data_IF_096235412729
#
_entry.id   IF_096235412729
#
_cell.length_a   1.000
_cell.length_b   1.000
_cell.length_c   1.000
_cell.angle_alpha   90.00
_cell.angle_beta   90.00
_cell.angle_gamma   90.00
#
_symmetry.space_group_name_H-M   'P 1'
#
loop_
_entity.id
_entity.type
_entity.pdbx_description
1 polymer ?
#
# COMPACT_ATOMS: atom_id res chain seq x y z
N UNK A 1 23.46 41.57 3.42
CA UNK A 1 24.39 41.52 1.96
C UNK A 1 25.07 39.81 2.27
N UNK A 2 25.59 38.91 3.02
CA UNK A 2 25.69 37.64 3.07
C UNK A 2 24.12 37.06 3.12
N UNK A 3 23.29 36.92 4.67
CA UNK A 3 21.91 36.71 3.95
C UNK A 3 20.97 36.54 2.84
N UNK A 4 21.29 37.57 2.29
CA UNK A 4 20.02 38.14 1.55
C UNK A 4 20.67 37.38 0.31
N UNK A 5 21.95 37.68 0.08
CA UNK A 5 22.53 36.37 -1.03
C UNK A 5 22.14 35.00 -0.86
N UNK A 6 21.67 34.76 0.27
CA UNK A 6 21.53 33.31 0.72
C UNK A 6 19.65 32.85 0.31
N UNK A 7 19.08 33.41 1.19
CA UNK A 7 17.62 33.58 0.66
C UNK A 7 17.31 33.76 -1.18
N UNK A 8 18.15 34.62 -1.33
CA UNK A 8 17.73 34.61 -3.38
C UNK A 8 18.41 33.45 -4.15
N UNK A 9 19.29 33.32 -3.25
CA UNK A 9 19.66 31.46 -3.47
C UNK A 9 18.58 30.77 -3.14
N UNK A 10 18.43 30.34 -1.77
CA UNK A 10 16.95 29.12 -1.86
C UNK A 10 15.92 29.90 -2.50
N UNK A 11 15.50 31.07 -3.04
CA UNK A 11 14.57 31.31 -3.66
C UNK A 11 14.64 30.87 -5.03
N UNK A 12 16.01 30.71 -5.72
CA UNK A 12 16.28 30.46 -6.70
C UNK A 12 16.06 29.19 -7.18
N UNK A 13 16.81 28.10 -5.78
CA UNK A 13 16.33 26.66 -5.85
C UNK A 13 14.95 26.09 -5.92
N UNK A 14 14.24 26.94 -4.71
CA UNK A 14 13.51 26.93 -5.39
C UNK A 14 12.07 26.93 -6.30
N UNK A 15 12.48 27.99 -7.19
CA UNK A 15 12.16 28.18 -8.25
C UNK A 15 12.40 27.21 -9.62
N UNK A 16 13.70 26.51 -9.37
CA UNK A 16 14.45 25.68 -10.11
C UNK A 16 13.66 24.42 -10.10
N UNK A 17 13.20 24.12 -9.19
CA UNK A 17 12.69 23.01 -8.49
C UNK A 17 11.14 22.69 -8.77
N UNK A 18 10.62 23.84 -9.06
CA UNK A 18 9.06 24.54 -9.24
C UNK A 18 9.18 24.34 -10.84
N UNK A 19 9.93 24.90 -11.67
CA UNK A 19 10.23 24.57 -13.45
C UNK A 19 10.21 23.17 -13.56
N UNK A 20 10.99 22.87 -12.99
CA UNK A 20 11.43 21.15 -13.39
C UNK A 20 10.46 20.10 -13.21
N UNK A 21 9.65 20.84 -11.97
CA UNK A 21 8.69 20.11 -11.84
C UNK A 21 7.48 20.07 -12.96
N UNK A 22 7.31 21.57 -13.19
CA UNK A 22 6.42 21.86 -14.38
C UNK A 22 6.72 21.33 -15.49
N UNK A 23 7.92 21.05 -16.36
CA UNK A 23 8.42 20.53 -17.31
C UNK A 23 8.25 19.38 -17.28
N UNK A 24 8.53 18.64 -16.26
CA UNK A 24 8.04 17.09 -16.10
C UNK A 24 6.23 16.37 -16.20
N UNK A 25 6.02 17.36 -15.58
CA UNK A 25 4.67 17.60 -16.09
C UNK A 25 3.94 17.47 -17.14
N UNK A 26 4.66 18.78 -18.14
CA UNK A 26 4.17 18.56 -18.80
C UNK A 26 4.46 18.11 -20.34
N UNK A 27 6.00 17.67 -19.67
CA UNK A 27 6.61 16.72 -20.92
C UNK A 27 6.27 15.00 -20.84
N UNK A 28 5.91 14.80 -19.49
CA UNK A 28 4.46 13.13 -18.74
C UNK A 28 3.63 13.93 -20.07
N UNK A 29 2.53 14.45 -19.97
CA UNK A 29 1.49 15.24 -20.77
C UNK A 29 1.64 14.92 -22.16
N UNK A 30 2.44 15.40 -22.69
CA UNK A 30 2.88 15.70 -24.18
C UNK A 30 3.15 14.47 -24.65
N UNK A 31 4.04 13.43 -23.85
CA UNK A 31 4.59 11.87 -24.25
C UNK A 31 3.21 11.18 -24.09
N UNK A 32 2.06 11.11 -23.27
CA UNK A 32 1.30 10.55 -23.00
C UNK A 32 -0.01 10.63 -23.89
N UNK A 33 0.02 11.98 -24.67
CA UNK A 33 -1.18 12.26 -25.51
C UNK A 33 -0.90 11.76 -26.97
N UNK A 34 -2.44 11.15 -26.79
CA UNK A 34 -2.99 10.30 -28.27
C UNK A 34 -2.80 10.88 -29.60
N UNK A 35 -2.73 12.28 -29.58
CA UNK A 35 -1.85 12.77 -30.70
C UNK A 35 -0.55 13.08 -31.09
N UNK A 36 0.24 13.00 -30.18
CA UNK A 36 1.75 12.36 -30.04
C UNK A 36 1.83 11.52 -30.03
N UNK A 37 1.07 10.49 -29.81
CA UNK A 37 1.95 8.89 -30.58
C UNK A 37 1.27 8.41 -31.88
N UNK A 38 0.21 9.31 -32.13
CA UNK A 38 -0.39 8.99 -33.56
C UNK A 38 0.97 9.62 -34.30
N UNK A 39 1.38 10.75 -34.11
CA UNK A 39 2.43 11.67 -34.73
C UNK A 39 4.19 10.73 -34.66
N UNK A 40 4.05 9.63 -33.44
CA UNK A 40 5.17 8.60 -33.34
C UNK A 40 5.53 7.56 -34.60
N UNK A 41 3.80 7.20 -34.58
CA UNK A 41 3.65 5.87 -35.10
C UNK A 41 3.30 6.29 -36.97
N UNK A 42 2.65 7.38 -37.28
CA UNK A 42 3.03 8.08 -38.75
C UNK A 42 4.27 8.16 -39.02
N UNK A 43 4.86 8.80 -38.23
CA UNK A 43 6.89 8.92 -38.84
C UNK A 43 7.17 7.54 -38.65
N UNK A 44 6.59 6.75 -38.80
CA UNK A 44 7.17 4.88 -38.89
C UNK A 44 6.77 4.54 -40.27
N UNK A 45 5.27 4.76 -40.96
CA UNK A 45 5.11 3.95 -41.44
C UNK A 45 5.15 5.16 -43.31
N UNK A 46 5.54 6.37 -42.95
CA UNK A 46 6.19 7.41 -44.07
C UNK A 46 7.85 6.62 -44.44
N UNK A 47 7.64 6.22 -45.37
CA UNK A 47 9.18 6.30 -46.35
C UNK A 47 9.29 7.91 -46.82
N UNK A 48 10.63 8.17 -45.76
CA UNK A 48 11.10 9.29 -46.06
C UNK A 48 11.09 10.57 -46.83
N UNK A 49 9.74 11.24 -47.12
CA UNK A 49 8.86 12.21 -47.86
C UNK A 49 9.33 13.15 -46.84
N UNK A 50 10.59 14.17 -47.74
CA UNK A 50 10.94 15.45 -46.78
C UNK A 50 10.08 16.17 -46.78
N UNK A 51 9.49 16.64 -45.69
CA UNK A 51 8.80 17.89 -44.99
C UNK A 51 9.67 18.81 -45.50
N UNK A 52 10.04 19.80 -46.62
CA UNK A 52 10.47 20.67 -46.93
C UNK A 52 9.64 22.22 -46.07
N UNK A 53 10.21 22.30 -45.13
CA UNK A 53 9.56 23.68 -44.55
C UNK A 53 10.24 24.64 -45.18
N UNK A 54 9.87 25.69 -46.00
CA UNK A 54 10.21 26.68 -46.06
C UNK A 54 11.49 27.58 -45.68
N UNK A 55 12.96 27.42 -45.26
CA UNK A 55 13.96 27.92 -44.27
C UNK A 55 14.62 29.12 -45.05
N UNK A 56 13.40 30.57 -44.69
CA UNK A 56 14.34 31.49 -44.83
C UNK A 56 15.97 31.22 -44.44
N UNK A 57 16.78 31.38 -45.55
CA UNK A 57 18.27 31.47 -45.39
C UNK A 57 18.34 32.75 -44.84
N UNK A 58 18.94 32.78 -43.67
CA UNK A 58 20.74 33.07 -43.29
C UNK A 58 21.52 32.54 -42.20
N UNK A 59 23.13 32.36 -42.81
CA UNK A 59 24.22 32.31 -41.32
C UNK A 59 24.57 30.77 -41.02
N UNK A 60 25.14 30.31 -41.82
CA UNK A 60 26.21 29.42 -40.91
C UNK A 60 25.98 28.93 -39.70
N UNK A 61 25.64 27.36 -39.71
CA UNK A 61 26.47 26.73 -38.42
C UNK A 61 26.43 25.12 -39.29
N UNK A 62 27.50 24.81 -38.73
CA UNK A 62 28.00 23.22 -39.39
C UNK A 62 27.11 21.95 -38.57
N UNK A 63 26.97 21.61 -38.96
CA UNK A 63 26.61 19.95 -39.36
C UNK A 63 25.68 19.40 -37.71
N UNK A 64 24.60 19.52 -37.96
CA UNK A 64 23.64 18.31 -36.93
C UNK A 64 22.63 17.78 -37.92
N UNK A 65 22.73 16.76 -38.74
CA UNK A 65 22.02 15.86 -39.81
C UNK A 65 21.74 14.64 -39.28
N UNK A 66 22.54 14.32 -38.47
CA UNK A 66 22.22 12.96 -37.73
C UNK A 66 21.01 12.72 -36.97
N UNK A 67 20.11 13.59 -37.08
CA UNK A 67 19.07 13.64 -35.34
C UNK A 67 17.88 12.91 -35.52
N UNK A 68 17.16 13.63 -37.19
CA UNK A 68 15.74 12.72 -36.87
C UNK A 68 15.98 11.49 -37.20
N UNK A 69 16.41 10.73 -37.56
CA UNK A 69 16.33 9.16 -37.66
C UNK A 69 16.73 8.30 -36.20
N UNK A 70 17.61 8.93 -35.58
CA UNK A 70 17.93 8.57 -34.08
C UNK A 70 17.39 9.09 -33.42
N UNK A 71 16.57 9.80 -32.94
CA UNK A 71 15.78 10.50 -31.93
C UNK A 71 14.31 9.70 -32.25
N UNK A 72 13.42 9.42 -33.06
CA UNK A 72 12.14 8.78 -33.32
C UNK A 72 12.26 7.10 -33.04
N UNK A 73 13.44 6.45 -33.02
CA UNK A 73 13.12 5.68 -32.06
C UNK A 73 13.18 5.42 -31.03
N UNK A 74 14.39 6.51 -30.41
CA UNK A 74 14.43 6.62 -28.68
C UNK A 74 13.10 7.52 -28.20
N UNK A 75 12.58 8.37 -29.23
CA UNK A 75 11.05 8.80 -28.37
C UNK A 75 10.03 8.05 -28.56
N UNK A 76 10.00 6.96 -29.51
CA UNK A 76 8.99 6.01 -29.00
C UNK A 76 9.42 4.99 -27.70
N UNK A 77 10.84 4.72 -27.38
CA UNK A 77 10.83 3.91 -26.62
C UNK A 77 10.69 4.42 -25.04
N UNK A 78 10.96 5.90 -25.38
CA UNK A 78 10.48 6.59 -24.09
C UNK A 78 9.01 6.98 -23.93
N UNK A 79 8.23 6.60 -24.73
CA UNK A 79 6.88 6.89 -24.99
C UNK A 79 6.35 5.29 -24.53
N UNK A 80 6.75 4.25 -25.15
CA UNK A 80 6.50 2.71 -24.76
C UNK A 80 6.75 2.83 -23.13
N UNK A 81 8.20 2.79 -22.74
CA UNK A 81 8.40 3.21 -21.21
C UNK A 81 7.19 3.97 -20.60
N UNK A 82 7.24 4.80 -20.69
CA UNK A 82 6.36 5.52 -20.04
C UNK A 82 4.53 5.23 -20.03
N UNK A 83 4.29 4.32 -21.00
CA UNK A 83 3.30 3.86 -21.51
C UNK A 83 3.16 2.46 -20.29
N UNK A 84 4.09 1.58 -20.37
CA UNK A 84 4.46 0.83 -19.18
C UNK A 84 4.54 1.15 -18.37
N UNK A 85 4.51 2.05 -17.72
CA UNK A 85 4.79 3.07 -16.30
C UNK A 85 3.29 3.23 -16.25
N UNK A 86 3.01 3.78 -16.87
CA UNK A 86 1.25 4.73 -16.43
C UNK A 86 0.78 2.76 -16.40
N UNK A 87 0.17 2.37 -17.03
CA UNK A 87 -0.06 0.82 -16.90
C UNK A 87 0.21 0.05 -15.01
N UNK A 88 1.69 0.10 -14.69
CA UNK A 88 1.70 -0.47 -14.19
C UNK A 88 1.60 0.41 -12.38
N UNK A 89 1.37 1.81 -12.95
CA UNK A 89 1.00 2.52 -12.21
C UNK A 89 -0.50 2.56 -11.90
N UNK A 90 -1.32 2.39 -12.80
CA UNK A 90 -2.82 2.55 -12.84
C UNK A 90 -3.21 0.85 -11.92
N UNK A 91 -2.54 -0.04 -12.70
CA UNK A 91 -2.53 -1.44 -11.73
C UNK A 91 -2.47 -1.57 -10.11
N UNK A 92 -0.96 -0.61 -9.75
CA UNK A 92 -0.79 -0.63 -8.62
C UNK A 92 -1.43 0.09 -7.58
N UNK A 93 -2.39 1.05 -8.63
CA UNK A 93 -3.39 2.37 -7.87
C UNK A 93 -5.00 1.40 -7.52
N UNK A 94 -5.51 0.86 -8.91
CA UNK A 94 -6.37 -0.15 -8.41
C UNK A 94 -6.63 -0.95 -8.20
N UNK A 95 -5.85 -2.12 -8.19
CA UNK A 95 -5.57 -3.46 -7.33
C UNK A 95 -5.00 -3.36 -6.23
N UNK A 96 -4.16 -2.84 -5.50
CA UNK A 96 -3.41 -2.34 -4.25
C UNK A 96 -2.84 -3.85 -3.88
N UNK A 97 -3.03 -4.50 -4.45
CA UNK A 97 -1.72 -5.76 -4.88
C UNK A 97 -1.48 -6.61 -6.47
N UNK A 98 0.07 -6.26 -6.09
CA UNK A 98 0.59 -6.55 -7.79
C UNK A 98 1.64 -7.33 -7.01
N UNK A 99 2.11 -8.21 -8.70
CA UNK A 99 3.26 -9.37 -8.12
C UNK A 99 4.36 -8.76 -9.23
N UNK A 100 5.68 -9.32 -8.79
CA UNK A 100 6.83 -8.23 -9.20
C UNK A 100 7.96 -9.93 -9.16
N UNK A 101 8.86 -9.67 -10.27
CA UNK A 101 9.95 -10.88 -10.37
C UNK A 101 11.39 -10.25 -9.51
N UNK A 102 12.38 -10.79 -8.78
CA UNK A 102 12.97 -10.32 -8.49
C UNK A 102 13.75 -11.34 -8.31
N UNK A 103 15.52 -11.46 -7.80
CA UNK A 103 16.29 -12.22 -8.08
C UNK A 103 17.71 -12.02 -7.14
N UNK A 104 17.57 -12.86 -5.82
CA UNK A 104 18.23 -13.47 -5.17
C UNK A 104 19.64 -13.20 -5.58
N UNK A 105 20.75 -12.25 -5.21
CA UNK A 105 22.17 -12.47 -5.70
C UNK A 105 23.13 -13.41 -4.99
N UNK A 106 22.21 -13.88 -3.56
CA UNK A 106 23.32 -14.89 -3.53
C UNK A 106 23.76 -16.15 -3.88
N UNK A 107 24.58 -16.62 -3.99
CA UNK A 107 24.70 -17.76 -4.99
C UNK A 107 24.34 -19.29 -4.19
N UNK A 108 23.86 -18.97 -3.24
CA UNK A 108 23.63 -20.08 -2.67
C UNK A 108 22.16 -20.08 -2.55
N UNK A 109 21.19 -19.46 -3.03
CA UNK A 109 19.95 -18.73 -2.50
C UNK A 109 19.17 -20.14 -3.35
N UNK A 110 17.94 -20.48 -2.60
CA UNK A 110 16.66 -21.39 -3.41
C UNK A 110 16.38 -20.98 -4.89
N UNK A 111 16.46 -21.84 -5.44
CA UNK A 111 15.49 -21.89 -6.88
C UNK A 111 16.17 -20.90 -7.52
N UNK A 112 17.75 -21.12 -7.46
CA UNK A 112 18.87 -19.86 -8.48
C UNK A 112 18.74 -18.46 -8.45
N UNK A 113 18.01 -18.29 -7.38
CA UNK A 113 17.64 -16.96 -6.22
C UNK A 113 16.12 -16.64 -7.17
N UNK A 114 15.54 -17.01 -7.50
CA UNK A 114 13.83 -16.70 -8.19
C UNK A 114 13.19 -16.47 -6.84
N UNK A 115 12.82 -15.81 -7.16
CA UNK A 115 11.70 -14.79 -6.34
C UNK A 115 10.19 -14.31 -6.51
N UNK A 116 9.05 -14.80 -6.10
CA UNK A 116 8.11 -14.32 -6.75
C UNK A 116 7.66 -12.86 -5.64
N UNK A 117 7.67 -11.82 -5.78
CA UNK A 117 7.40 -10.81 -5.07
C UNK A 117 6.11 -10.17 -4.78
N UNK A 118 5.43 -10.47 -3.65
CA UNK A 118 3.82 -9.64 -3.71
C UNK A 118 4.18 -8.08 -3.03
N UNK A 119 3.49 -7.02 -3.79
CA UNK A 119 3.63 -5.65 -3.43
C UNK A 119 2.34 -5.33 -3.17
N UNK A 120 1.91 -4.97 -1.66
CA UNK A 120 0.80 -4.50 -0.93
C UNK A 120 0.71 -3.02 -0.94
N UNK A 121 -0.29 -2.62 -1.84
CA UNK A 121 -0.26 -0.97 -1.29
C UNK A 121 -1.71 -0.40 -1.10
N UNK A 122 -1.52 0.43 0.62
CA UNK A 122 -2.55 0.84 1.13
C UNK A 122 -2.86 2.13 1.11
N UNK A 123 -4.34 3.15 0.52
CA UNK A 123 -4.15 4.43 0.66
C UNK A 123 -5.00 4.34 1.83
N UNK A 124 -4.55 5.70 2.41
CA UNK A 124 -4.66 6.48 3.73
C UNK A 124 -4.50 7.69 3.62
N UNK A 125 -5.79 8.69 4.13
CA UNK A 125 -5.86 10.15 3.63
C UNK A 125 -5.57 10.40 2.55
N UNK A 126 -6.06 9.90 1.84
CA UNK A 126 -5.79 10.33 0.30
C UNK A 126 -4.14 10.23 -0.48
N UNK A 127 -3.55 9.47 0.69
CA UNK A 127 -2.17 8.72 0.02
C UNK A 127 -1.61 7.37 -0.15
N UNK A 128 -0.64 7.16 -0.39
CA UNK A 128 -0.19 5.63 -0.72
C UNK A 128 0.43 5.69 0.38
N UNK A 129 0.90 4.63 1.00
CA UNK A 129 1.46 4.10 2.47
C UNK A 129 2.83 3.50 1.90
N UNK A 130 4.08 3.50 2.46
CA UNK A 130 4.75 2.75 2.42
C UNK A 130 4.27 1.32 2.22
N UNK A 131 4.48 0.70 0.78
CA UNK A 131 4.27 -0.87 0.45
C UNK A 131 4.57 -1.44 1.37
N UNK A 132 3.85 -2.52 1.85
CA UNK A 132 4.67 -3.73 2.12
C UNK A 132 4.66 -4.69 0.73
N UNK A 133 5.68 -5.42 1.47
CA UNK A 133 6.57 -6.69 0.12
C UNK A 133 5.97 -8.07 0.90
N UNK A 134 5.84 -9.12 0.34
CA UNK A 134 5.92 -10.38 0.88
C UNK A 134 7.14 -11.10 -0.18
N UNK A 135 8.20 -11.48 -0.38
CA UNK A 135 8.78 -12.97 -0.94
C UNK A 135 8.56 -13.86 -0.74
N UNK A 136 8.26 -14.81 -1.99
CA UNK A 136 7.72 -16.13 -2.07
C UNK A 136 9.16 -16.64 -2.93
N UNK A 137 9.88 -17.90 -2.08
CA UNK A 137 10.30 -18.86 -3.40
C UNK A 137 9.70 -20.09 -3.28
N UNK A 138 10.44 -21.09 -3.94
CA UNK A 138 10.18 -22.39 -4.39
C UNK A 138 11.12 -23.44 -3.91
N UNK A 139 11.35 -23.61 -2.45
CA UNK A 139 11.93 -24.46 -1.65
C UNK A 139 11.62 -25.98 -2.16
N UNK A 140 10.61 -26.24 -2.52
CA UNK A 140 10.38 -27.81 -2.61
C UNK A 140 11.11 -28.39 -3.77
N UNK A 141 12.03 -29.00 -3.17
CA UNK A 141 12.37 -30.20 -5.12
C UNK A 141 10.94 -30.77 -5.49
N UNK A 142 11.51 -31.20 -6.77
CA UNK A 142 10.20 -31.26 -7.46
C UNK A 142 9.93 -32.65 -7.01
N UNK A 143 8.37 -32.71 -6.95
CA UNK A 143 7.81 -34.20 -6.84
C UNK A 143 7.36 -34.22 -8.11
N UNK A 144 7.98 -35.71 -8.52
CA UNK A 144 7.56 -35.94 -10.27
C UNK A 144 5.99 -36.12 -10.40
N UNK A 145 5.46 -35.03 -10.67
CA UNK A 145 4.13 -35.45 -11.97
C UNK A 145 4.41 -35.49 -13.20
N UNK A 146 4.20 -37.03 -13.88
CA UNK A 146 4.93 -37.44 -15.34
C UNK A 146 4.53 -35.84 -16.12
N UNK A 147 6.10 -35.83 -17.05
CA UNK A 147 5.47 -35.42 -17.86
C UNK A 147 7.01 -34.97 -18.38
N UNK A 148 8.18 -35.34 -19.44
CA UNK A 148 9.59 -34.96 -19.20
C UNK A 148 9.74 -33.34 -19.49
N UNK A 149 10.70 -33.04 -18.36
CA UNK A 149 11.33 -31.48 -18.46
C UNK A 149 11.65 -31.38 -17.04
N UNK A 150 13.00 -30.92 -16.86
CA UNK A 150 13.37 -30.84 -15.40
C UNK A 150 13.12 -29.42 -14.60
N UNK A 151 11.36 -29.76 -14.14
CA UNK A 151 11.13 -28.76 -13.74
C UNK A 151 11.18 -28.76 -12.00
N UNK A 152 11.60 -27.81 -11.32
CA UNK A 152 11.63 -27.89 -9.95
C UNK A 152 9.96 -28.01 -9.28
N UNK A 153 9.49 -27.94 -8.19
CA UNK A 153 8.05 -28.16 -7.61
C UNK A 153 7.76 -26.72 -7.63
N UNK A 154 6.43 -26.24 -8.44
CA UNK A 154 5.73 -25.14 -8.56
C UNK A 154 5.31 -24.26 -7.32
N UNK A 155 5.31 -25.31 -6.24
CA UNK A 155 4.81 -25.02 -4.95
C UNK A 155 6.18 -23.64 -4.22
N UNK A 156 5.23 -22.99 -3.55
CA UNK A 156 5.82 -21.66 -3.03
C UNK A 156 5.70 -21.54 -1.64
N UNK A 157 6.57 -20.81 -0.89
CA UNK A 157 6.73 -20.81 0.39
C UNK A 157 7.11 -18.95 0.98
N UNK A 158 6.43 -18.83 1.63
CA UNK A 158 6.96 -17.22 2.32
C UNK A 158 8.47 -17.65 2.52
N UNK A 159 9.25 -16.42 2.00
CA UNK A 159 10.44 -16.63 2.71
C UNK A 159 10.81 -14.87 3.26
N UNK A 160 10.45 -14.07 2.81
CA UNK A 160 10.78 -12.54 3.94
C UNK A 160 9.44 -12.10 3.80
N UNK A 161 9.10 -11.22 4.69
CA UNK A 161 8.19 -9.81 4.47
C UNK A 161 8.34 -8.70 5.19
N UNK A 162 7.60 -7.64 4.85
CA UNK A 162 7.85 -6.12 5.45
C UNK A 162 6.40 -5.95 6.61
N UNK A 163 5.75 -6.98 6.35
CA UNK A 163 4.12 -7.11 7.40
C UNK A 163 4.56 -6.47 9.02
N UNK A 164 3.74 -6.34 9.21
CA UNK A 164 3.48 -5.54 10.84
C UNK A 164 3.22 -7.16 11.61
N UNK A 165 3.82 -7.60 12.74
CA UNK A 165 3.74 -8.72 13.50
C UNK A 165 2.02 -9.29 13.82
N UNK A 166 1.18 -8.15 13.93
CA UNK A 166 -0.45 -8.45 14.24
C UNK A 166 -0.82 -8.74 13.08
N UNK A 167 0.05 -9.59 11.77
CA UNK A 167 -1.06 -9.57 10.51
C UNK A 167 -0.38 -11.23 10.90
N UNK A 168 -1.41 -12.06 10.50
CA UNK A 168 -1.66 -14.07 10.38
C UNK A 168 -0.53 -14.18 9.58
N UNK A 169 0.32 -13.62 9.17
CA UNK A 169 0.99 -14.05 7.59
C UNK A 169 1.51 -16.10 7.74
N UNK A 170 1.81 -15.83 8.81
CA UNK A 170 2.10 -17.58 9.02
C UNK A 170 0.77 -18.56 8.95
N UNK A 171 -0.35 -18.18 9.38
CA UNK A 171 -1.54 -19.07 9.48
C UNK A 171 -2.70 -18.68 7.99
N UNK A 172 -2.19 -17.61 7.17
CA UNK A 172 -2.51 -17.83 6.21
C UNK A 172 -2.00 -18.21 5.15
N UNK A 173 -0.71 -18.06 5.38
CA UNK A 173 0.73 -19.21 4.36
C UNK A 173 -0.15 -21.00 4.37
N UNK A 174 -0.31 -21.12 6.07
CA UNK A 174 -0.44 -22.52 6.36
C UNK A 174 -1.63 -22.76 5.41
N UNK A 175 -2.85 -22.12 5.51
CA UNK A 175 -4.19 -22.43 5.26
C UNK A 175 -4.24 -22.72 3.55
N UNK A 176 -3.38 -21.41 3.11
CA UNK A 176 -3.73 -21.33 1.40
C UNK A 176 -2.06 -21.89 0.12
N UNK A 177 -0.62 -21.87 1.46
CA UNK A 177 0.29 -22.47 0.64
C UNK A 177 1.42 -23.56 1.69
N UNK A 178 -0.12 -24.62 1.59
CA UNK A 178 0.63 -25.54 2.49
C UNK A 178 1.92 -26.34 1.92
N UNK A 179 2.71 -26.44 2.33
CA UNK A 179 3.83 -27.73 2.26
C UNK A 179 3.54 -28.95 1.70
N UNK A 180 4.21 -29.18 0.55
CA UNK A 180 3.93 -30.40 -0.10
C UNK A 180 3.76 -31.91 0.88
N UNK A 181 3.11 -32.93 1.01
CA UNK A 181 2.75 -33.86 2.16
C UNK A 181 4.36 -34.59 1.98
N UNK A 182 4.70 -34.86 3.45
CA UNK A 182 6.03 -35.47 3.18
C UNK A 182 5.63 -36.75 2.56
N UNK A 183 6.58 -37.81 2.01
CA UNK A 183 6.44 -38.77 1.49
C UNK A 183 6.11 -40.09 2.53
N UNK A 184 5.10 -40.20 3.40
CA UNK A 184 4.66 -41.32 3.72
C UNK A 184 5.60 -42.43 3.74
N UNK A 185 6.63 -43.04 4.68
CA UNK A 185 7.14 -44.19 4.80
C UNK A 185 6.17 -45.55 4.32
N UNK A 186 6.24 -46.48 3.14
CA UNK A 186 4.94 -47.22 2.73
C UNK A 186 4.96 -48.24 4.09
N UNK A 187 3.80 -48.22 3.99
CA UNK A 187 3.31 -49.09 5.43
C UNK A 187 2.10 -48.56 6.77
N UNK A 188 1.66 -47.46 6.36
CA UNK A 188 -0.01 -47.71 7.00
C UNK A 188 -0.93 -46.99 5.52
N UNK A 189 -2.15 -47.84 5.32
CA UNK A 189 -3.01 -47.93 4.37
C UNK A 189 -3.72 -47.41 5.36
N UNK A 190 -4.20 -46.02 5.56
CA UNK A 190 -5.13 -45.28 5.75
C UNK A 190 -6.23 -43.88 4.97
N UNK A 191 -7.03 -44.48 3.98
CA UNK A 191 -8.22 -44.16 3.31
C UNK A 191 -8.75 -42.47 3.90
N UNK A 192 -7.82 -41.90 4.32
CA UNK A 192 -8.14 -40.40 4.30
C UNK A 192 -8.08 -39.49 3.18
N UNK A 193 -9.18 -39.56 2.56
CA UNK A 193 -9.37 -38.88 1.37
C UNK A 193 -9.44 -37.22 2.30
N UNK A 194 -8.37 -36.93 2.51
CA UNK A 194 -7.98 -35.43 3.05
C UNK A 194 -7.28 -34.94 1.99
N UNK A 195 -7.94 -34.28 1.14
CA UNK A 195 -7.15 -33.69 0.17
C UNK A 195 -6.32 -32.73 0.48
N UNK A 196 -5.33 -32.74 0.10
CA UNK A 196 -3.28 -32.49 0.30
C UNK A 196 -4.12 -31.38 -0.96
N UNK A 197 -4.46 -29.81 0.24
CA UNK A 197 -4.84 -28.54 -0.08
C UNK A 197 -3.56 -27.98 -1.40
N UNK A 198 -4.35 -28.21 -2.88
CA UNK A 198 -3.62 -27.47 -4.00
C UNK A 198 -3.21 -25.75 -3.52
N UNK A 199 -2.55 -25.49 -3.51
CA UNK A 199 -1.70 -24.02 -3.41
C UNK A 199 -2.27 -23.24 -4.02
N UNK A 200 -3.03 -22.35 -3.56
CA UNK A 200 -3.78 -20.60 -4.18
C UNK A 200 -2.83 -19.80 -3.50
N UNK A 201 -2.32 -19.25 -4.17
CA UNK A 201 -1.51 -18.07 -4.69
C UNK A 201 -2.49 -17.06 -4.59
N UNK A 202 -3.92 -17.07 -5.34
CA UNK A 202 -4.88 -15.86 -5.55
C UNK A 202 -5.55 -15.43 -4.38
N UNK A 203 -6.06 -16.91 -3.58
CA UNK A 203 -6.21 -16.76 -2.12
C UNK A 203 -6.07 -15.73 -0.93
N UNK A 204 -4.42 -16.59 -1.29
CA UNK A 204 -3.49 -16.35 0.17
C UNK A 204 -3.15 -14.59 -0.21
N UNK A 205 -3.45 -14.33 -1.50
CA UNK A 205 -3.13 -12.48 -1.67
C UNK A 205 -3.59 -12.06 -1.89
N UNK A 206 -5.27 -12.48 -1.92
CA UNK A 206 -6.85 -11.62 -1.36
C UNK A 206 -6.76 -11.77 0.41
N UNK A 207 -6.64 -12.80 1.04
CA UNK A 207 -6.82 -12.54 2.25
C UNK A 207 -5.59 -11.90 2.77
N UNK A 208 -4.28 -12.16 2.60
CA UNK A 208 -3.31 -11.31 2.59
C UNK A 208 -3.67 -9.92 2.74
N UNK A 209 -4.18 -9.04 1.54
CA UNK A 209 -4.49 -7.84 1.66
C UNK A 209 -5.71 -7.53 2.20
N UNK A 210 -6.74 -8.47 2.91
CA UNK A 210 -7.81 -8.06 3.87
C UNK A 210 -7.36 -8.04 4.97
N UNK A 211 -6.93 -8.55 5.68
CA UNK A 211 -5.82 -8.79 6.55
C UNK A 211 -5.12 -6.84 6.44
N UNK A 212 -4.22 -6.44 5.90
CA UNK A 212 -3.41 -5.28 5.56
C UNK A 212 -4.63 -3.88 5.87
N UNK A 213 -5.46 -4.43 4.88
CA UNK A 213 -6.55 -3.22 4.76
C UNK A 213 -7.26 -3.08 6.28
N UNK A 214 -7.83 -4.36 6.74
CA UNK A 214 -8.26 -4.19 7.67
C UNK A 214 -7.70 -3.42 9.40
N UNK A 215 -6.62 -4.06 9.24
CA UNK A 215 -5.48 -3.45 10.18
C UNK A 215 -5.19 -1.92 10.22
N UNK A 216 -4.93 -1.51 8.98
CA UNK A 216 -5.27 0.15 8.19
C UNK A 216 -6.15 0.63 8.70
N UNK A 217 -7.48 0.04 8.24
CA UNK A 217 -8.96 0.75 8.65
C UNK A 217 -8.97 0.89 10.10
N UNK A 218 -8.35 -0.17 10.92
CA UNK A 218 -8.61 0.31 12.46
C UNK A 218 -8.06 1.43 13.09
N UNK A 219 -6.52 1.36 12.55
CA UNK A 219 -5.94 2.75 12.73
C UNK A 219 -6.93 4.08 11.99
N UNK A 220 -7.12 4.03 11.35
CA UNK A 220 -8.17 5.20 10.52
C UNK A 220 -9.27 5.39 11.20
N UNK A 221 -9.54 4.37 11.88
CA UNK A 221 -11.10 4.64 12.65
C UNK A 221 -10.68 5.44 14.36
N UNK A 222 -9.14 4.93 14.78
CA UNK A 222 -8.37 5.51 15.87
C UNK A 222 -8.07 7.00 15.58
N UNK A 223 -7.85 7.25 14.63
CA UNK A 223 -7.07 8.82 13.99
C UNK A 223 -8.91 9.55 14.39
N UNK A 224 -9.93 8.88 13.65
CA UNK A 224 -10.81 9.54 13.84
C UNK A 224 -11.92 9.79 14.90
N UNK A 225 -11.66 8.82 16.04
CA UNK A 225 -12.06 8.85 16.96
C UNK A 225 -11.26 9.85 17.78
N UNK A 226 -10.38 9.88 17.80
CA UNK A 226 -9.22 11.09 18.53
C UNK A 226 -9.48 12.55 17.69
N UNK A 227 -9.73 12.80 16.46
CA UNK A 227 -10.03 13.94 15.98
C UNK A 227 -11.64 14.18 16.38
N UNK A 228 -12.44 13.33 16.36
CA UNK A 228 -13.99 13.35 16.52
C UNK A 228 -14.36 13.64 18.37
N UNK A 229 -13.13 13.39 19.10
CA UNK A 229 -13.06 13.78 20.59
C UNK A 229 -12.21 15.02 20.86
N UNK A 230 -12.17 16.10 19.73
CA UNK A 230 -11.36 17.19 19.72
C UNK A 230 -10.04 17.15 20.41
N UNK A 231 -8.88 15.37 20.40
CA UNK A 231 -7.72 15.44 20.63
C UNK A 231 -7.09 15.86 18.92
N UNK A 232 -6.13 16.79 19.44
CA UNK A 232 -5.31 17.16 18.47
C UNK A 232 -5.75 18.70 17.68
N UNK A 233 -6.20 19.38 17.87
CA UNK A 233 -6.39 20.69 17.59
C UNK A 233 -5.49 21.47 18.64
N UNK A 234 -5.03 22.01 18.07
CA UNK A 234 -3.87 22.95 18.69
C UNK A 234 -5.04 23.56 19.39
N UNK A 235 -4.50 24.33 20.61
CA UNK A 235 -5.40 25.19 21.49
C UNK A 235 -5.77 26.71 21.42
N UNK A 236 -6.65 26.88 20.36
CA UNK A 236 -7.15 27.58 19.95
C UNK A 236 -7.47 28.42 21.34
N UNK A 237 -6.53 28.99 22.09
CA UNK A 237 -6.66 29.77 23.31
C UNK A 237 -7.94 30.71 23.77
N UNK A 238 -8.90 29.96 23.26
CA UNK A 238 -10.39 30.93 24.27
C UNK A 238 -11.87 30.24 24.15
N UNK A 239 -11.50 29.78 25.89
CA UNK A 239 -13.02 29.48 26.59
C UNK A 239 -12.88 28.19 26.98
N UNK A 240 -12.24 27.33 28.10
CA UNK A 240 -12.76 25.80 28.22
C UNK A 240 -12.93 26.39 29.86
N UNK A 241 -14.73 26.14 29.83
CA UNK A 241 -15.10 25.52 31.08
C UNK A 241 -14.53 24.07 31.37
N UNK A 242 -14.00 23.79 32.60
CA UNK A 242 -14.09 22.71 32.90
C UNK A 242 -14.79 21.39 32.90
N UNK A 243 -15.46 21.15 32.03
CA UNK A 243 -16.40 20.15 31.32
C UNK A 243 -15.86 18.31 32.11
N UNK A 244 -16.02 18.34 33.42
CA UNK A 244 -15.48 17.28 34.46
C UNK A 244 -15.55 15.88 33.27
N UNK A 245 -16.30 15.88 32.72
CA UNK A 245 -16.68 14.65 31.72
C UNK A 245 -15.54 14.21 29.95
N UNK A 246 -15.07 15.83 30.53
CA UNK A 246 -13.58 15.77 29.24
C UNK A 246 -13.54 14.45 28.72
N UNK A 247 -13.11 14.00 27.30
CA UNK A 247 -12.09 12.76 27.05
C UNK A 247 -10.86 13.43 26.98
N UNK A 248 -9.83 12.18 27.69
CA UNK A 248 -8.56 12.96 27.99
C UNK A 248 -7.60 12.33 26.53
N UNK A 249 -7.76 11.02 26.31
CA UNK A 249 -6.72 10.18 26.02
C UNK A 249 -8.43 9.16 24.93
N UNK A 250 -7.29 8.71 24.04
CA UNK A 250 -7.83 7.49 22.99
C UNK A 250 -6.92 6.89 22.64
N UNK A 251 -6.17 5.54 22.95
CA UNK A 251 -5.15 4.82 22.67
C UNK A 251 -5.18 3.16 22.03
N UNK A 252 -4.72 3.03 21.20
CA UNK A 252 -4.84 1.63 20.76
C UNK A 252 -4.15 0.55 22.39
N UNK A 253 -4.57 -0.03 22.98
CA UNK A 253 -3.97 -0.81 24.01
C UNK A 253 -3.50 -2.19 23.39
N UNK A 254 -3.34 -2.28 22.35
CA UNK A 254 -2.72 -3.46 21.33
C UNK A 254 -2.16 -3.00 20.23
N UNK A 255 -1.23 -3.79 19.87
CA UNK A 255 -0.94 -3.68 18.26
C UNK A 255 -1.64 -3.96 17.02
N UNK A 256 -2.48 -4.60 17.45
CA UNK A 256 -3.68 -4.88 16.31
C UNK A 256 -4.61 -4.19 16.12
N UNK A 257 -4.50 -2.77 17.24
CA UNK A 257 -5.59 -1.78 17.63
C UNK A 257 -7.03 -2.25 17.66
N UNK A 258 -7.23 -3.60 18.29
CA UNK A 258 -8.51 -4.23 18.21
C UNK A 258 -8.80 -3.66 19.90
N UNK A 259 -8.04 -3.66 20.84
CA UNK A 259 -8.16 -2.72 22.16
C UNK A 259 -7.86 -1.52 22.21
N UNK A 260 -8.93 -0.67 22.40
CA UNK A 260 -8.87 0.80 22.63
C UNK A 260 -8.96 1.00 23.97
N UNK A 261 -7.37 1.64 25.00
CA UNK A 261 -8.37 2.34 26.15
C UNK A 261 -8.89 4.16 26.10
N UNK A 262 -9.37 4.42 27.09
CA UNK A 262 -9.97 5.72 26.56
C UNK A 262 -10.21 6.20 28.14
N UNK A 263 -9.98 7.17 28.11
CA UNK A 263 -9.87 7.59 29.54
C UNK A 263 -10.36 9.39 29.74
N UNK A 264 -11.38 9.44 30.62
CA UNK A 264 -11.92 10.51 31.25
C UNK A 264 -10.98 11.68 31.92
N UNK A 265 -11.79 12.81 32.34
CA UNK A 265 -11.15 13.57 33.26
C UNK A 265 -11.23 13.35 34.45
N UNK A 266 -12.89 12.45 34.49
CA UNK A 266 -13.24 12.18 35.78
C UNK A 266 -12.39 11.16 36.52
N UNK A 267 -11.93 10.90 35.88
CA UNK A 267 -10.90 9.43 35.98
C UNK A 267 -11.80 8.10 35.89
N UNK A 268 -12.72 7.97 34.93
CA UNK A 268 -13.30 6.74 34.45
C UNK A 268 -12.44 6.23 33.52
N UNK A 269 -12.04 4.79 33.52
CA UNK A 269 -11.33 4.28 32.38
C UNK A 269 -12.17 3.24 31.23
N UNK A 270 -11.88 3.36 30.15
CA UNK A 270 -13.11 2.49 29.12
C UNK A 270 -12.13 1.38 28.53
N UNK A 271 -12.42 0.31 28.26
CA UNK A 271 -12.03 -0.63 27.19
C UNK A 271 -13.12 -1.00 26.17
N UNK A 272 -12.40 -0.52 25.21
CA UNK A 272 -12.82 -0.44 23.57
C UNK A 272 -12.83 -1.68 22.91
N UNK A 273 -13.35 -2.66 22.37
CA UNK A 273 -12.81 -3.87 21.52
C UNK A 273 -13.63 -3.70 20.34
N UNK A 274 -12.99 -3.32 18.74
CA UNK A 274 -12.93 -3.17 17.85
C UNK A 274 -12.92 -4.50 17.36
N UNK A 275 -13.83 -4.85 16.32
CA UNK A 275 -14.22 -5.65 15.30
C UNK A 275 -12.92 -5.64 14.32
N UNK A 276 -13.03 -6.52 12.98
CA UNK A 276 -11.93 -6.71 12.37
C UNK A 276 -12.33 -5.66 10.87
N UNK A 277 -13.41 -5.39 10.45
CA UNK A 277 -14.11 -4.72 10.16
C UNK A 277 -14.39 -2.71 10.76
N UNK A 278 -13.71 -2.60 11.71
CA UNK A 278 -13.51 -1.26 12.30
C UNK A 278 -14.95 -0.83 13.23
N UNK A 279 -16.09 -1.69 13.59
CA UNK A 279 -17.00 -1.89 14.12
C UNK A 279 -17.02 -2.44 15.81
N UNK A 280 -17.44 -1.69 16.35
CA UNK A 280 -17.27 -1.64 18.42
C UNK A 280 -18.15 -2.76 18.25
N UNK A 281 -17.67 -4.06 18.92
CA UNK A 281 -18.04 -5.03 19.64
C UNK A 281 -18.74 -4.95 20.94
N UNK A 282 -17.59 -4.31 21.49
CA UNK A 282 -17.85 -4.20 23.33
C UNK A 282 -17.43 -3.18 23.91
N UNK A 283 -17.61 -2.20 24.63
CA UNK A 283 -17.48 -1.38 25.85
C UNK A 283 -17.41 -1.98 27.06
N UNK A 284 -16.52 -1.03 28.02
CA UNK A 284 -16.87 -1.49 29.18
C UNK A 284 -15.85 -0.42 29.79
N UNK A 285 -16.75 0.62 30.86
CA UNK A 285 -16.81 1.86 31.40
C UNK A 285 -16.22 1.20 32.96
N UNK A 286 -15.45 1.83 33.35
CA UNK A 286 -14.55 1.65 35.11
C UNK A 286 -14.71 2.83 35.18
N UNK A 287 -15.98 3.26 36.66
CA UNK A 287 -15.57 4.36 37.64
C UNK A 287 -15.05 3.78 38.75
N UNK A 288 -15.32 4.97 39.59
CA UNK A 288 -14.39 4.74 40.94
C UNK A 288 -15.55 3.73 42.03
N UNK A 289 -16.44 2.99 41.85
CA UNK A 289 -17.44 2.46 42.25
C UNK A 289 -17.35 0.80 41.50
N UNK A 290 -16.38 0.91 40.51
CA UNK A 290 -16.20 -0.50 39.90
C UNK A 290 -16.92 -0.66 38.34
N UNK A 291 -17.16 -1.40 38.19
CA UNK A 291 -17.86 -1.36 36.46
C UNK A 291 -19.05 -0.69 36.40
N UNK A 292 -18.50 0.20 35.61
CA UNK A 292 -20.22 0.84 35.70
C UNK A 292 -21.02 0.54 33.87
N UNK A 293 -22.20 -0.19 34.44
CA UNK A 293 -22.91 -0.93 32.90
C UNK A 293 -24.12 0.08 32.82
N UNK A 294 -24.37 1.31 33.28
CA UNK A 294 -25.22 2.26 32.60
C UNK A 294 -24.69 2.77 31.80
N UNK A 295 -23.49 3.72 32.37
CA UNK A 295 -22.64 4.62 31.40
C UNK A 295 -22.10 3.57 30.05
N UNK A 296 -21.52 2.06 30.64
CA UNK A 296 -21.32 1.78 28.94
C UNK A 296 -22.56 1.30 27.96
N UNK A 297 -24.00 1.12 28.91
CA UNK A 297 -25.37 0.68 27.75
C UNK A 297 -25.36 2.27 26.95
N UNK A 298 -25.50 3.14 27.83
CA UNK A 298 -26.18 4.50 27.17
C UNK A 298 -24.87 5.52 26.15
N UNK A 299 -24.01 5.11 26.19
CA UNK A 299 -22.56 4.89 25.12
C UNK A 299 -22.89 4.62 23.96
N UNK A 300 -22.76 2.86 24.25
CA UNK A 300 -23.04 2.25 23.25
C UNK A 300 -24.67 2.04 22.54
N UNK A 301 -25.41 2.22 23.68
CA UNK A 301 -27.06 1.96 22.98
C UNK A 301 -27.29 2.34 21.17
N UNK A 302 -27.13 0.79 20.47
CA UNK A 302 -27.32 0.46 19.51
C UNK A 302 -26.31 1.32 18.31
N UNK A 303 -25.45 1.59 18.72
CA UNK A 303 -23.81 2.41 17.84
C UNK A 303 -23.19 1.16 17.58
N UNK A 304 -23.47 1.60 16.13
CA UNK A 304 -22.52 0.22 15.56
C UNK A 304 -21.34 1.00 15.15
N UNK A 305 -21.29 2.24 14.53
CA UNK A 305 -19.97 2.99 14.33
C UNK A 305 -19.61 3.89 15.65
N UNK A 306 -17.71 4.14 15.08
CA UNK A 306 -17.29 4.48 16.37
C UNK A 306 -17.20 5.64 16.18
N UNK A 307 -17.66 6.99 15.46
CA UNK A 307 -18.16 7.85 15.63
C UNK A 307 -19.64 8.39 15.91
N UNK A 308 -20.46 7.40 16.29
CA UNK A 308 -22.14 7.67 17.00
C UNK A 308 -21.58 7.51 18.91
N UNK A 309 -20.72 6.27 18.98
CA UNK A 309 -20.26 6.20 20.29
C UNK A 309 -19.34 7.77 21.08
N UNK A 310 -18.34 8.10 20.18
CA UNK A 310 -17.58 9.03 20.45
C UNK A 310 -18.68 10.76 20.49
N UNK A 311 -19.63 10.50 19.59
CA UNK A 311 -20.62 11.79 19.89
C UNK A 311 -21.48 11.81 20.98
N UNK A 312 -21.91 10.14 21.48
CA UNK A 312 -22.77 10.36 22.15
C UNK A 312 -21.74 10.67 23.97
N UNK A 313 -20.42 9.78 23.52
CA UNK A 313 -19.48 10.50 24.49
C UNK A 313 -19.13 12.08 24.96
N UNK A 314 -19.36 12.39 23.98
CA UNK A 314 -19.30 14.01 24.25
C UNK A 314 -20.51 14.93 24.42
N UNK A 315 -21.76 14.23 24.33
CA UNK A 315 -23.10 14.46 24.72
C UNK A 315 -23.45 13.91 25.86
N UNK A 316 -23.04 13.07 26.93
CA UNK A 316 -22.76 12.49 28.19
C UNK A 316 -22.21 13.50 28.87
N UNK A 317 -21.04 14.50 28.40
CA UNK A 317 -21.20 15.71 28.84
C UNK A 317 -21.76 16.65 29.69
#
# INVERSE_FOLDING_TARGET
MASDLDDEIDDLQAKIASLKKQLRIQTSTLITAPSTRQLFTEAADQPTTTLTLPRKDNTTTTTTTTDAATLNPKLRAQSALQQAHNQQSLYRACATLTTFRARDPDPHAVDGGAILGLRVEVISRARFLRPYYVLLNRPYPGGGGGGGGGGGSRLLRVHRHTLPPCIPLAGLAGRYLPAPPAKKPAGRGGDGDGGVGRQDLARFARALRREVVRYHHRLGVVADLRKAAGMGRERDEEGEEEQLNRLVDIAPADAEAKHLSIEWADGRTGRLVMGDDGEIVKLVVLGENGRDREAGRDLLGGAVRVEEVVKRMAALT
#
